data_IF_421854687982
#
_entry.id   IF_421854687982
#
_cell.length_a   1.000
_cell.length_b   1.000
_cell.length_c   1.000
_cell.angle_alpha   90.00
_cell.angle_beta   90.00
_cell.angle_gamma   90.00
#
_symmetry.space_group_name_H-M   'P 1'
#
loop_
_entity.id
_entity.type
_entity.pdbx_description
1 polymer ?
#
# COMPACT_ATOMS: atom_id res chain seq x y z
N UNK A 1 9.03 -6.41 -13.20
CA UNK A 1 7.66 -5.26 -12.75
C UNK A 1 7.68 -5.61 -11.42
N UNK A 2 7.82 -4.41 -11.08
CA UNK A 2 7.51 -3.75 -9.47
C UNK A 2 5.89 -3.77 -9.53
N UNK A 3 5.92 -3.85 -7.95
CA UNK A 3 4.55 -3.55 -8.01
C UNK A 3 4.09 -1.46 -7.48
N UNK A 4 4.78 -1.42 -7.79
CA UNK A 4 4.78 0.29 -7.96
C UNK A 4 4.51 0.48 -9.39
N UNK A 5 4.37 -0.16 -10.07
CA UNK A 5 4.11 0.26 -11.70
C UNK A 5 2.49 -0.11 -11.99
N UNK A 6 1.88 -1.16 -10.71
CA UNK A 6 0.23 -1.46 -10.90
C UNK A 6 -0.33 -0.54 -9.74
N UNK A 7 0.30 0.52 -9.75
CA UNK A 7 -0.18 1.85 -8.95
C UNK A 7 -1.03 2.69 -9.51
N UNK A 8 -2.41 3.08 -8.98
CA UNK A 8 -3.37 4.25 -9.59
C UNK A 8 -3.95 5.18 -8.29
N UNK A 9 -3.72 6.31 -8.19
CA UNK A 9 -4.40 7.35 -7.29
C UNK A 9 -5.85 6.86 -6.93
N UNK A 10 -5.88 6.74 -5.35
CA UNK A 10 -7.21 6.94 -4.70
C UNK A 10 -7.47 5.06 -4.59
N UNK A 11 -6.77 3.86 -5.37
CA UNK A 11 -6.91 2.63 -5.42
C UNK A 11 -6.00 1.80 -4.11
N UNK A 12 -7.04 1.29 -3.11
CA UNK A 12 -6.78 0.60 -2.06
C UNK A 12 -7.85 -0.51 -1.43
N UNK A 13 -7.65 -1.14 -1.15
CA UNK A 13 -7.87 -2.62 -0.51
C UNK A 13 -8.99 -2.00 0.87
N UNK A 14 -10.22 -1.65 0.05
CA UNK A 14 -11.54 -1.24 0.98
C UNK A 14 -11.78 -1.80 2.10
N UNK A 15 -11.64 -3.08 1.74
CA UNK A 15 -12.42 -4.35 3.17
C UNK A 15 -11.77 -4.13 4.21
N UNK A 16 -10.46 -4.02 3.71
CA UNK A 16 -9.54 -3.94 4.80
C UNK A 16 -9.21 -2.76 5.41
N UNK A 17 -9.57 -1.85 4.83
CA UNK A 17 -9.07 -0.18 4.74
C UNK A 17 -9.75 0.42 6.52
N UNK A 18 -8.44 0.89 7.21
CA UNK A 18 -9.33 1.62 8.33
C UNK A 18 -10.44 2.55 7.88
N UNK A 19 -11.70 2.65 8.26
CA UNK A 19 -12.94 3.28 7.50
C UNK A 19 -12.70 4.78 8.34
N UNK A 20 -11.71 4.97 9.70
CA UNK A 20 -11.28 6.27 9.84
C UNK A 20 -9.88 6.56 9.98
N UNK A 21 -9.62 7.80 10.06
CA UNK A 21 -8.23 8.57 9.95
C UNK A 21 -7.96 8.39 11.21
N UNK A 22 -6.66 8.04 11.63
CA UNK A 22 -6.24 7.70 13.19
C UNK A 22 -6.42 9.43 13.53
N UNK A 23 -6.76 9.38 15.18
CA UNK A 23 -6.84 10.89 15.44
C UNK A 23 -4.96 11.21 15.94
N UNK A 24 -4.53 12.68 15.29
CA UNK A 24 -3.24 13.47 15.39
C UNK A 24 -3.34 14.02 16.40
N UNK A 25 -4.43 14.47 17.57
CA UNK A 25 -4.40 14.71 18.48
C UNK A 25 -3.24 14.57 19.48
N UNK A 26 -2.38 15.39 19.70
CA UNK A 26 -1.15 15.45 20.90
C UNK A 26 0.48 15.25 20.05
N UNK A 27 0.08 15.36 18.79
CA UNK A 27 1.25 15.12 18.03
C UNK A 27 1.83 16.42 17.61
N UNK A 28 2.97 16.91 18.01
CA UNK A 28 3.50 18.10 17.36
C UNK A 28 3.36 18.21 15.85
N UNK A 29 2.82 19.82 15.84
CA UNK A 29 3.14 20.09 14.02
C UNK A 29 4.39 19.53 13.08
N UNK A 30 5.61 19.84 13.91
CA UNK A 30 7.37 19.75 13.23
C UNK A 30 7.56 18.50 13.02
N UNK A 31 6.33 17.17 14.14
CA UNK A 31 7.12 15.95 13.74
C UNK A 31 6.01 15.02 12.45
N UNK A 32 5.01 15.77 12.26
CA UNK A 32 3.99 15.30 11.04
C UNK A 32 4.62 15.21 9.67
N UNK A 33 3.98 14.26 8.83
CA UNK A 33 4.45 14.30 7.64
C UNK A 33 3.92 15.26 6.87
N UNK A 34 4.94 15.76 6.26
CA UNK A 34 4.27 16.42 5.32
C UNK A 34 3.71 16.30 4.04
N UNK A 35 3.91 15.01 3.48
CA UNK A 35 3.17 14.44 2.31
C UNK A 35 2.66 12.64 2.98
N UNK A 36 1.94 12.52 2.12
CA UNK A 36 1.61 10.68 2.00
C UNK A 36 3.18 10.08 1.73
N UNK A 37 2.57 8.66 2.43
CA UNK A 37 4.41 8.03 2.08
C UNK A 37 4.18 7.51 0.47
N UNK A 38 4.87 7.07 0.08
CA UNK A 38 5.04 6.54 -1.46
C UNK A 38 4.98 5.35 -1.52
N UNK A 39 3.56 4.92 -1.20
CA UNK A 39 2.97 3.48 -1.16
C UNK A 39 1.90 3.10 -2.92
N UNK A 40 2.60 1.94 -2.75
CA UNK A 40 1.67 1.39 -3.87
C UNK A 40 -0.08 1.07 -4.18
N UNK A 41 -0.37 2.25 -4.83
CA UNK A 41 -2.21 2.09 -4.88
C UNK A 41 -2.58 1.32 -5.70
N UNK A 42 -2.39 -0.11 -4.65
CA UNK A 42 -3.48 -1.47 -5.06
C UNK A 42 -4.31 -1.85 -4.60
N UNK A 43 -5.65 -2.94 -5.45
CA UNK A 43 -6.64 -3.55 -4.72
C UNK A 43 -5.70 -4.90 -4.16
N UNK A 44 -6.81 -5.21 -3.52
CA UNK A 44 -6.48 -6.54 -2.51
C UNK A 44 -6.22 -7.86 -4.20
N UNK A 45 -6.92 -8.06 -4.70
CA UNK A 45 -6.86 -8.82 -5.84
C UNK A 45 -5.68 -8.42 -7.03
N UNK A 46 -5.10 -7.16 -6.75
CA UNK A 46 -3.84 -6.77 -7.67
C UNK A 46 -2.71 -7.48 -6.62
N UNK A 47 -2.70 -6.97 -5.08
CA UNK A 47 -1.56 -7.55 -4.36
C UNK A 47 -1.47 -8.94 -4.51
N UNK A 48 -2.86 -9.87 -4.20
CA UNK A 48 -2.23 -10.88 -4.58
C UNK A 48 -2.11 -11.52 -5.62
N UNK A 49 -2.00 -10.94 -6.45
CA UNK A 49 -1.66 -11.47 -8.34
C UNK A 49 -0.52 -11.17 -8.65
N UNK A 50 0.20 -10.31 -7.68
CA UNK A 50 1.23 -9.88 -7.74
C UNK A 50 2.52 -10.73 -7.15
N UNK A 51 1.92 -10.78 -5.92
CA UNK A 51 2.86 -11.62 -5.40
C UNK A 51 2.86 -13.09 -5.22
N UNK A 52 1.55 -13.76 -5.84
CA UNK A 52 1.85 -15.03 -6.70
C UNK A 52 2.46 -14.99 -7.76
N UNK A 53 2.61 -14.29 -8.63
CA UNK A 53 3.69 -14.44 -9.74
C UNK A 53 5.03 -14.08 -9.58
N UNK A 54 5.10 -13.22 -8.65
CA UNK A 54 6.50 -12.96 -7.83
C UNK A 54 7.14 -14.46 -7.38
N UNK A 55 6.44 -15.11 -6.11
CA UNK A 55 6.87 -16.13 -6.07
C UNK A 55 7.03 -17.61 -6.62
N UNK A 56 6.45 -17.40 -8.33
CA UNK A 56 6.47 -18.46 -8.76
C UNK A 56 7.48 -18.18 -10.13
N UNK A 57 8.64 -17.07 -9.63
CA UNK A 57 9.69 -16.97 -10.36
C UNK A 57 10.77 -17.30 -8.87
N UNK A 58 10.33 -17.44 -7.97
CA UNK A 58 11.71 -17.65 -7.18
C UNK A 58 11.90 -19.66 -7.12
N UNK A 59 12.86 -19.78 -7.67
CA UNK A 59 13.76 -21.32 -7.55
C UNK A 59 14.02 -21.40 -6.09
N UNK A 60 13.81 -22.41 -5.42
CA UNK A 60 13.88 -23.11 -4.19
C UNK A 60 15.23 -24.49 -4.37
N UNK A 61 15.99 -24.77 -4.30
CA UNK A 61 16.88 -25.86 -4.42
C UNK A 61 16.66 -26.67 -2.93
#
# INVERSE_FOLDING_TARGET
>A
MLIQELSRPGRRAFAQAPKDSPALEGIPAALLRSGPAQLPEVSEMQAVRHYTRLSQKNFSI
#
